data_IF_033369444748
#
_entry.id   IF_033369444748
#
_cell.length_a   1.000
_cell.length_b   1.000
_cell.length_c   1.000
_cell.angle_alpha   90.00
_cell.angle_beta   90.00
_cell.angle_gamma   90.00
#
_symmetry.space_group_name_H-M   'P 1'
#
loop_
_entity.id
_entity.type
_entity.pdbx_description
1 polymer ?
#
# COMPACT_ATOMS: atom_id res chain seq x y z
N UNK A 1 10.23 -3.04 -17.52
CA UNK A 1 9.04 -2.93 -16.61
C UNK A 1 7.89 -3.01 -17.27
N UNK A 2 7.03 -3.71 -17.17
CA UNK A 2 5.46 -3.37 -17.98
C UNK A 2 4.39 -3.32 -16.83
N UNK A 3 3.87 -1.59 -16.11
CA UNK A 3 2.96 -2.34 -14.61
C UNK A 3 1.49 -2.97 -15.80
N UNK A 4 0.93 -4.18 -14.91
CA UNK A 4 -0.27 -5.06 -15.48
C UNK A 4 -1.58 -4.26 -14.35
N UNK A 5 -2.11 -4.01 -15.11
CA UNK A 5 -3.54 -3.59 -14.04
C UNK A 5 -4.32 -4.18 -12.88
N UNK A 6 -4.45 -4.03 -12.24
CA UNK A 6 -4.88 -4.26 -10.90
C UNK A 6 -5.51 -5.71 -10.68
N UNK A 7 -6.19 -5.47 -11.26
CA UNK A 7 -7.51 -6.70 -11.90
C UNK A 7 -6.65 -7.82 -12.46
N UNK A 8 -5.54 -8.02 -13.15
CA UNK A 8 -4.76 -8.63 -13.72
C UNK A 8 -3.37 -9.44 -12.44
N UNK A 9 -3.80 -8.69 -11.47
CA UNK A 9 -2.47 -9.37 -10.79
C UNK A 9 -3.25 -9.91 -9.59
N UNK A 10 -2.50 -11.19 -9.61
CA UNK A 10 -2.37 -12.25 -8.28
C UNK A 10 -2.45 -11.44 -6.95
N UNK A 11 -3.04 -12.02 -5.78
CA UNK A 11 -2.64 -11.42 -4.51
C UNK A 11 -1.52 -11.09 -4.18
N UNK A 12 -0.86 -12.56 -4.25
CA UNK A 12 0.36 -12.18 -4.03
C UNK A 12 1.44 -10.62 -5.15
N UNK A 13 1.47 -11.02 -6.26
CA UNK A 13 1.71 -9.77 -7.07
C UNK A 13 1.18 -8.02 -6.84
N UNK A 14 0.07 -8.05 -5.85
CA UNK A 14 -0.69 -7.39 -5.56
C UNK A 14 0.19 -6.59 -3.96
N UNK A 15 0.42 -7.59 -3.28
CA UNK A 15 1.10 -7.22 -1.74
C UNK A 15 2.47 -7.27 -2.13
N UNK A 16 2.77 -7.77 -3.05
CA UNK A 16 4.50 -7.28 -3.75
C UNK A 16 4.70 -5.97 -4.21
N UNK A 17 3.82 -5.41 -5.03
CA UNK A 17 3.45 -4.06 -5.96
C UNK A 17 3.42 -3.14 -4.59
N UNK A 18 2.56 -3.10 -3.31
CA UNK A 18 2.58 -2.67 -2.44
C UNK A 18 3.64 -2.50 -1.20
N UNK A 19 4.31 -3.55 -1.29
CA UNK A 19 5.54 -3.12 -0.80
C UNK A 19 6.20 -2.20 -1.15
N UNK A 20 6.93 -3.15 -2.64
CA UNK A 20 7.31 -1.94 -3.51
C UNK A 20 7.44 -0.30 -3.27
N UNK A 21 5.65 -0.17 -3.47
CA UNK A 21 5.71 1.56 -3.37
C UNK A 21 5.91 1.78 -1.99
N UNK A 22 5.98 1.19 -0.70
CA UNK A 22 6.26 1.66 0.66
C UNK A 22 7.27 1.97 0.31
N UNK A 23 8.39 1.18 -0.19
CA UNK A 23 9.69 1.46 -0.11
C UNK A 23 9.63 2.59 -0.64
N UNK A 24 9.73 3.27 -1.86
CA UNK A 24 9.66 3.74 -2.71
C UNK A 24 8.97 5.35 -1.90
N UNK A 25 7.68 5.31 -1.41
CA UNK A 25 7.18 6.53 -1.21
C UNK A 25 7.74 6.75 0.72
N UNK A 26 8.45 5.78 1.33
CA UNK A 26 9.47 5.85 2.76
C UNK A 26 10.64 7.20 2.41
N UNK A 27 11.37 6.83 1.31
CA UNK A 27 12.37 7.63 0.98
C UNK A 27 11.94 8.88 0.65
N UNK A 28 10.72 8.55 -0.24
CA UNK A 28 10.94 9.97 -0.68
C UNK A 28 9.74 10.90 -0.04
N UNK A 29 8.54 10.68 1.06
CA UNK A 29 7.85 11.36 1.67
C UNK A 29 7.53 10.81 3.09
N UNK A 30 8.27 10.12 3.51
CA UNK A 30 8.35 8.88 4.71
C UNK A 30 7.74 8.25 5.08
N UNK A 31 6.25 7.95 4.32
CA UNK A 31 5.27 6.83 4.61
C UNK A 31 4.26 7.12 3.09
N UNK A 32 4.26 5.43 3.14
CA UNK A 32 2.94 5.24 2.18
C UNK A 32 1.20 5.45 2.58
N UNK A 33 0.72 6.07 1.70
CA UNK A 33 -0.78 6.27 2.02
C UNK A 33 -1.81 5.39 0.99
N UNK A 34 -3.24 5.10 1.50
CA UNK A 34 -4.23 4.55 0.31
C UNK A 34 -4.19 5.19 -0.22
N UNK A 35 -4.30 6.48 -0.60
CA UNK A 35 -4.43 7.72 -1.51
C UNK A 35 -3.20 7.53 -2.40
N UNK A 36 -1.80 7.51 -2.05
CA UNK A 36 -0.67 7.59 -3.15
C UNK A 36 -0.78 5.75 -3.87
N UNK A 37 -1.18 4.61 -2.64
CA UNK A 37 -0.91 3.24 -3.90
C UNK A 37 -2.12 3.37 -4.37
N UNK A 38 -3.56 3.74 -4.08
CA UNK A 38 -4.74 4.07 -5.71
C UNK A 38 -3.90 4.50 -6.61
N UNK A 39 -3.18 5.68 -6.67
CA UNK A 39 -2.46 6.47 -7.39
C UNK A 39 -1.57 5.51 -8.30
N UNK A 40 -0.73 4.90 -7.42
CA UNK A 40 0.41 3.76 -8.19
C UNK A 40 -0.63 2.59 -8.81
N UNK A 41 -1.70 2.51 -8.72
CA UNK A 41 -2.21 1.31 -8.91
C UNK A 41 -3.75 1.89 -10.33
N UNK A 42 -3.51 3.01 -10.66
CA UNK A 42 -4.40 3.77 -10.95
C UNK A 42 -5.80 3.70 -11.29
N UNK A 43 -6.34 3.69 -9.69
CA UNK A 43 -7.66 3.41 -9.03
C UNK A 43 -8.63 4.54 -8.99
N UNK A 44 -9.34 4.45 -9.00
CA UNK A 44 -10.36 5.31 -8.42
C UNK A 44 -10.90 5.23 -7.23
N UNK A 45 -11.51 6.42 -6.48
CA UNK A 45 -11.84 6.47 -4.84
C UNK A 45 -12.95 5.25 -4.70
N UNK A 46 -13.54 4.89 -5.72
CA UNK A 46 -14.86 3.54 -5.66
C UNK A 46 -13.94 2.60 -5.42
N UNK A 47 -12.71 2.31 -5.69
CA UNK A 47 -12.17 0.95 -5.60
C UNK A 47 -11.19 1.11 -3.87
N UNK A 48 -11.52 2.11 -3.34
CA UNK A 48 -10.65 2.60 -2.31
C UNK A 48 -10.68 0.97 -0.84
N UNK A 49 -11.34 0.55 -0.88
CA UNK A 49 -11.96 -0.79 -0.46
C UNK A 49 -10.92 -1.85 -0.77
N UNK A 50 -10.62 -1.49 -2.09
CA UNK A 50 -9.75 -2.96 -2.62
C UNK A 50 -8.38 -2.57 -2.45
N UNK A 51 -8.11 -1.36 -2.55
CA UNK A 51 -6.57 -0.73 -1.86
C UNK A 51 -6.69 -1.04 -0.31
N UNK A 52 -7.55 -0.94 0.28
CA UNK A 52 -7.34 -1.18 1.30
C UNK A 52 -7.15 -2.90 2.34
N UNK A 53 -7.74 -3.79 1.38
CA UNK A 53 -7.54 -5.18 1.62
C UNK A 53 -6.26 -5.56 1.64
N UNK A 54 -5.71 -5.05 -0.11
CA UNK A 54 -3.80 -4.93 -0.08
C UNK A 54 -3.22 -4.90 0.86
N UNK A 55 -3.59 -4.21 1.46
CA UNK A 55 -2.81 -3.20 2.75
C UNK A 55 -2.85 -4.12 3.34
N UNK A 56 -3.82 -4.50 4.08
CA UNK A 56 -4.18 -5.59 5.07
C UNK A 56 -3.47 -7.26 5.18
N UNK A 57 -3.73 -6.95 3.68
CA UNK A 57 -3.02 -8.32 3.33
C UNK A 57 -1.32 -8.36 3.67
N UNK A 58 -0.77 -7.14 3.58
CA UNK A 58 0.88 -7.13 3.19
C UNK A 58 1.14 -6.75 5.21
N UNK A 59 0.19 -5.90 5.53
CA UNK A 59 0.21 -6.00 7.33
C UNK A 59 0.29 -7.42 7.48
N UNK A 60 -0.57 -8.49 7.26
CA UNK A 60 -0.95 -9.84 7.86
C UNK A 60 0.86 -10.99 7.33
N UNK A 61 0.95 -10.13 6.23
CA UNK A 61 2.47 -11.31 5.51
C UNK A 61 3.63 -9.97 6.29
N UNK A 62 3.25 -9.25 7.14
CA UNK A 62 4.15 -8.45 7.94
C UNK A 62 5.80 -7.87 6.88
N UNK A 63 4.89 -7.58 5.83
CA UNK A 63 5.63 -6.93 4.70
C UNK A 63 5.80 -5.12 5.05
N UNK A 64 4.43 -4.76 5.64
CA UNK A 64 4.84 -3.29 5.62
C UNK A 64 4.10 -3.09 7.21
N UNK A 65 4.42 -1.96 7.99
CA UNK A 65 3.58 -1.65 8.84
C UNK A 65 3.30 -0.11 9.03
N UNK A 66 2.58 -0.17 10.47
CA UNK A 66 1.73 1.63 9.73
C UNK A 66 3.32 2.57 11.23
N UNK A 67 3.01 3.64 9.99
CA UNK A 67 4.16 4.53 10.41
C UNK A 67 4.09 4.91 12.13
N UNK A 68 2.75 5.19 12.24
CA UNK A 68 2.43 5.24 13.53
C UNK A 68 1.27 4.76 14.23
N UNK A 69 1.70 3.73 15.41
CA UNK A 69 0.53 2.47 15.48
C UNK A 69 -0.01 3.24 16.61
N UNK A 70 -0.02 4.41 17.21
CA UNK A 70 -1.33 4.90 17.76
C UNK A 70 -2.44 5.33 16.90
N UNK A 71 -1.96 5.82 16.14
CA UNK A 71 -2.60 6.50 14.81
C UNK A 71 -3.76 6.10 14.92
N UNK A 72 -5.32 5.98 14.82
CA UNK A 72 -6.62 5.42 14.64
C UNK A 72 -7.32 6.03 13.32
N UNK A 73 -6.86 6.43 12.94
CA UNK A 73 -7.42 7.71 11.96
C UNK A 73 -6.67 6.76 10.51
N UNK A 74 -7.76 5.91 9.47
CA UNK A 74 -7.48 5.21 8.82
C UNK A 74 -7.39 5.94 7.41
N UNK A 75 -8.27 7.29 7.50
CA UNK A 75 -7.77 8.26 5.95
C UNK A 75 -6.20 8.99 6.10
N UNK A 76 -5.48 8.98 7.17
CA UNK A 76 -4.81 9.64 7.35
C UNK A 76 -3.26 8.57 7.75
N UNK A 77 -3.83 7.59 7.77
CA UNK A 77 -2.97 6.15 8.21
C UNK A 77 -1.47 6.16 6.77
N UNK A 78 -0.47 6.09 7.66
CA UNK A 78 0.45 6.21 6.48
C UNK A 78 1.26 4.82 6.96
N UNK A 79 2.02 4.09 6.13
CA UNK A 79 2.86 2.63 5.87
C UNK A 79 4.19 3.31 5.63
N UNK A 80 4.82 2.05 6.11
CA UNK A 80 6.28 2.08 5.76
C UNK A 80 6.85 0.91 5.82
N UNK A 81 7.65 0.01 5.06
CA UNK A 81 8.33 -1.05 5.03
C UNK A 81 8.50 -1.65 6.57
N UNK A 82 8.58 -3.25 6.54
CA UNK A 82 8.64 -3.80 8.14
C UNK A 82 10.11 -3.18 8.59
N UNK A 83 11.22 -3.00 7.53
CA UNK A 83 12.58 -3.17 8.27
C UNK A 83 12.67 -1.45 8.50
N UNK A 84 11.68 -0.37 8.10
CA UNK A 84 11.42 1.61 8.13
C UNK A 84 11.37 1.43 9.76
#
# INVERSE_FOLDING_TARGET
YSPKPFAKLTPQERVEACYQHSIIQYYSVGGMTNTSLRERFKMSERQRPQVSLVIKEALAQNKIKPRDPNNVSTKFAEYIPFWG
#
